data_IF_017396816945
#
_entry.id   IF_017396816945
#
_cell.length_a   1.000
_cell.length_b   1.000
_cell.length_c   1.000
_cell.angle_alpha   90.00
_cell.angle_beta   90.00
_cell.angle_gamma   90.00
#
_symmetry.space_group_name_H-M   'P 1'
#
loop_
_entity.id
_entity.type
_entity.pdbx_description
1 polymer ?
#
# COMPACT_ATOMS: atom_id res chain seq x y z
N UNK A 1 30.19 -86.40 -4.76
CA UNK A 1 30.82 -85.14 -5.10
C UNK A 1 29.53 -83.82 -5.77
N UNK A 2 29.20 -83.32 -5.22
CA UNK A 2 28.05 -82.61 -6.22
C UNK A 2 28.74 -81.27 -6.60
N UNK A 3 28.73 -80.86 -8.13
CA UNK A 3 28.85 -79.62 -8.75
C UNK A 3 27.91 -78.25 -7.89
N UNK A 4 29.37 -77.39 -8.09
CA UNK A 4 28.08 -75.83 -7.17
C UNK A 4 27.75 -75.49 -8.62
N UNK A 5 26.47 -75.39 -8.55
CA UNK A 5 25.86 -74.51 -9.97
C UNK A 5 25.95 -72.91 -9.60
N UNK A 6 26.49 -72.12 -10.06
CA UNK A 6 26.06 -70.22 -9.70
C UNK A 6 25.16 -70.09 -9.98
N UNK A 7 24.00 -69.18 -9.40
CA UNK A 7 23.07 -68.92 -10.46
C UNK A 7 23.18 -67.52 -10.34
N UNK A 8 23.57 -66.92 -11.27
CA UNK A 8 23.86 -65.06 -11.03
C UNK A 8 22.65 -64.79 -11.93
N UNK A 9 22.25 -64.07 -10.28
CA UNK A 9 20.84 -63.23 -10.51
C UNK A 9 21.14 -61.60 -10.53
N UNK A 10 21.06 -61.52 -11.98
CA UNK A 10 20.76 -60.34 -12.87
C UNK A 10 19.79 -59.01 -12.10
N UNK A 11 20.08 -58.21 -11.16
CA UNK A 11 19.78 -57.21 -10.54
C UNK A 11 19.19 -55.90 -12.08
N UNK A 12 18.37 -55.76 -12.22
CA UNK A 12 18.62 -55.00 -13.27
C UNK A 12 17.62 -53.16 -12.70
N UNK A 13 18.62 -52.68 -12.03
CA UNK A 13 18.51 -51.20 -11.36
C UNK A 13 17.58 -50.83 -12.82
N UNK A 14 16.45 -50.45 -12.31
CA UNK A 14 15.76 -49.44 -13.16
C UNK A 14 16.01 -47.74 -12.40
N UNK A 15 16.90 -47.52 -13.36
CA UNK A 15 17.10 -45.90 -12.91
C UNK A 15 15.96 -45.09 -13.73
N UNK A 16 14.99 -44.45 -12.85
CA UNK A 16 13.96 -43.79 -13.16
C UNK A 16 14.56 -42.60 -13.28
N UNK A 17 15.39 -41.82 -13.99
CA UNK A 17 15.64 -40.39 -13.94
C UNK A 17 14.63 -39.50 -13.70
N UNK A 18 14.52 -39.04 -13.19
CA UNK A 18 13.08 -37.98 -12.66
C UNK A 18 13.96 -36.56 -13.64
N UNK A 19 13.48 -36.29 -14.75
CA UNK A 19 13.71 -35.21 -15.31
C UNK A 19 13.03 -34.31 -14.32
N UNK A 20 13.52 -33.28 -13.51
CA UNK A 20 12.97 -32.62 -13.15
C UNK A 20 13.28 -31.21 -14.15
N UNK A 21 12.35 -31.33 -14.79
CA UNK A 21 12.24 -29.69 -15.95
C UNK A 21 12.36 -28.62 -14.82
N UNK A 22 13.20 -28.19 -14.39
CA UNK A 22 13.58 -26.68 -14.32
C UNK A 22 13.07 -26.08 -15.33
N UNK A 23 11.60 -25.45 -15.11
CA UNK A 23 11.01 -24.59 -15.92
C UNK A 23 12.19 -23.41 -15.53
N UNK A 24 13.15 -22.70 -16.18
CA UNK A 24 13.45 -21.54 -16.78
C UNK A 24 12.79 -20.54 -16.70
N UNK A 25 12.26 -20.04 -15.77
CA UNK A 25 11.84 -18.40 -15.58
C UNK A 25 12.46 -17.68 -16.31
N UNK A 26 11.81 -17.80 -17.43
CA UNK A 26 12.60 -16.42 -18.55
C UNK A 26 12.43 -15.01 -17.88
N UNK A 27 13.70 -14.64 -17.79
CA UNK A 27 13.92 -13.33 -17.18
C UNK A 27 13.56 -12.36 -17.82
N UNK A 28 11.81 -12.24 -17.99
CA UNK A 28 11.69 -11.20 -18.66
C UNK A 28 11.87 -10.07 -17.73
N UNK A 29 12.71 -9.03 -18.82
CA UNK A 29 12.91 -7.86 -18.63
C UNK A 29 11.58 -6.83 -18.46
N UNK A 30 11.17 -6.40 -17.30
CA UNK A 30 9.97 -5.34 -17.79
C UNK A 30 10.37 -4.77 -18.95
N UNK A 31 9.19 -4.75 -20.07
CA UNK A 31 9.08 -3.50 -20.62
C UNK A 31 9.04 -2.15 -20.45
N UNK A 32 9.35 -1.81 -21.29
CA UNK A 32 9.61 0.21 -21.23
C UNK A 32 8.11 0.37 -21.65
N UNK A 33 7.71 0.80 -20.70
CA UNK A 33 6.15 1.24 -20.52
C UNK A 33 6.14 2.65 -20.73
N UNK A 34 5.10 3.53 -21.54
CA UNK A 34 5.24 4.96 -21.90
C UNK A 34 4.44 4.97 -20.68
N UNK A 35 4.90 5.71 -19.49
CA UNK A 35 4.36 6.13 -18.78
C UNK A 35 3.54 7.48 -18.57
N UNK A 36 2.68 7.82 -17.92
CA UNK A 36 2.68 9.38 -17.75
C UNK A 36 2.73 9.69 -16.23
N UNK A 37 4.15 10.48 -16.06
CA UNK A 37 4.66 11.17 -14.95
C UNK A 37 3.69 11.93 -13.55
N UNK A 38 2.75 11.99 -14.71
CA UNK A 38 1.61 13.14 -14.14
C UNK A 38 0.92 12.15 -13.32
N UNK A 39 0.56 10.83 -13.50
CA UNK A 39 -0.25 9.90 -13.42
C UNK A 39 0.31 8.63 -12.46
N UNK A 40 1.46 9.33 -11.63
CA UNK A 40 1.40 8.30 -10.12
C UNK A 40 1.00 8.58 -8.77
N UNK A 41 0.19 7.31 -8.29
CA UNK A 41 0.00 7.69 -7.08
C UNK A 41 0.27 6.49 -6.12
N UNK A 42 0.25 6.67 -4.92
CA UNK A 42 1.08 5.78 -3.46
C UNK A 42 -0.29 5.35 -3.08
N UNK A 43 -0.38 3.93 -2.40
CA UNK A 43 -1.50 3.82 -1.79
C UNK A 43 -1.06 2.58 -1.14
N UNK A 44 -1.90 2.34 0.20
CA UNK A 44 -1.62 1.56 0.83
C UNK A 44 -2.62 1.45 2.05
N UNK A 45 -2.69 0.47 2.41
CA UNK A 45 -3.79 -0.05 4.08
C UNK A 45 -2.79 -0.33 5.07
N UNK A 46 -3.20 0.28 6.55
CA UNK A 46 -2.43 0.42 7.63
C UNK A 46 -0.86 0.44 7.56
N UNK A 47 -0.14 -0.53 7.83
CA UNK A 47 1.70 0.10 7.47
C UNK A 47 1.86 0.85 6.47
N UNK A 48 0.63 0.14 5.05
CA UNK A 48 1.12 0.41 3.99
C UNK A 48 0.61 2.19 3.62
N UNK A 49 -0.60 2.08 4.27
CA UNK A 49 -1.02 3.37 4.56
C UNK A 49 0.04 4.64 5.15
N UNK A 50 0.91 4.12 6.31
CA UNK A 50 1.68 5.13 6.72
C UNK A 50 2.44 5.28 5.55
N UNK A 51 3.21 4.15 5.12
CA UNK A 51 4.52 4.24 4.06
C UNK A 51 4.04 5.04 2.82
N UNK A 52 2.72 5.30 2.28
CA UNK A 52 1.82 6.14 1.38
C UNK A 52 2.21 7.98 2.04
N UNK A 53 2.08 7.94 2.92
CA UNK A 53 1.79 8.93 3.72
C UNK A 53 3.27 9.62 3.40
N UNK A 54 4.31 8.62 4.08
CA UNK A 54 6.07 8.67 4.23
C UNK A 54 6.43 8.77 2.67
N UNK A 55 5.72 8.24 1.91
CA UNK A 55 6.58 8.63 0.12
C UNK A 55 6.38 9.38 -0.10
N UNK A 56 4.75 10.13 -0.22
CA UNK A 56 4.28 11.07 -0.58
C UNK A 56 4.93 12.80 -0.51
N UNK A 57 6.05 12.45 1.07
CA UNK A 57 6.23 13.68 1.84
C UNK A 57 7.61 13.38 1.31
N UNK A 58 8.32 13.03 1.32
CA UNK A 58 9.59 12.10 1.12
C UNK A 58 9.90 12.45 -0.37
N UNK A 59 8.77 12.15 -1.50
CA UNK A 59 9.11 12.54 -2.61
C UNK A 59 8.23 13.22 -3.52
N UNK A 60 7.58 13.74 -3.08
CA UNK A 60 6.32 14.62 -3.74
C UNK A 60 6.18 14.81 -5.34
N UNK A 61 7.20 14.88 -5.40
CA UNK A 61 7.25 15.05 -7.15
C UNK A 61 7.35 13.63 -7.81
N UNK A 62 7.34 12.40 -7.33
CA UNK A 62 7.19 11.38 -8.04
C UNK A 62 5.79 10.75 -7.37
N UNK A 63 5.18 11.16 -6.16
CA UNK A 63 3.98 10.93 -5.63
C UNK A 63 3.11 11.88 -5.00
N UNK A 64 2.82 12.78 -6.27
CA UNK A 64 1.68 13.67 -6.00
C UNK A 64 0.79 13.12 -5.39
N UNK A 65 0.19 12.29 -5.47
CA UNK A 65 -1.32 11.60 -4.68
C UNK A 65 -1.18 10.47 -4.03
N UNK A 66 -1.82 10.27 -3.24
CA UNK A 66 -1.84 9.29 -2.20
C UNK A 66 -3.05 9.26 -1.76
N UNK A 67 -3.27 7.64 -1.31
CA UNK A 67 -4.58 7.29 -0.58
C UNK A 67 -3.48 6.46 0.87
N UNK A 68 -4.73 7.19 1.86
CA UNK A 68 -4.04 6.14 3.25
C UNK A 68 -5.44 5.43 3.79
N UNK A 69 -5.35 4.24 3.67
CA UNK A 69 -6.55 3.10 4.17
C UNK A 69 -6.26 2.71 5.54
N UNK A 70 -6.60 3.20 6.61
CA UNK A 70 -6.47 2.44 7.97
C UNK A 70 -5.65 3.00 8.31
N UNK A 71 -4.96 4.26 8.22
CA UNK A 71 -3.36 4.78 8.76
C UNK A 71 -3.78 6.08 9.13
N UNK A 72 -2.82 6.98 10.07
CA UNK A 72 -2.74 8.09 10.73
C UNK A 72 -1.45 8.85 9.86
N UNK A 73 -1.48 10.25 10.67
CA UNK A 73 -0.36 11.02 9.97
C UNK A 73 1.21 10.49 9.94
N UNK A 74 1.31 11.52 9.24
CA UNK A 74 2.98 11.42 8.40
C UNK A 74 3.91 11.23 9.72
N UNK A 75 4.34 11.10 10.43
CA UNK A 75 5.84 11.05 10.96
C UNK A 75 5.20 10.68 12.69
N UNK A 76 4.19 9.96 12.69
CA UNK A 76 3.15 9.64 14.16
C UNK A 76 4.27 9.16 15.07
N UNK A 77 5.10 8.02 14.55
CA UNK A 77 5.87 6.88 15.09
C UNK A 77 7.03 7.76 15.51
N UNK A 78 7.70 8.53 15.10
CA UNK A 78 8.94 8.99 15.23
C UNK A 78 9.74 8.34 15.08
N UNK A 79 9.78 7.10 14.33
CA UNK A 79 10.91 5.72 14.49
C UNK A 79 10.72 5.41 15.84
N UNK A 80 9.88 5.38 16.38
CA UNK A 80 9.82 4.69 17.74
C UNK A 80 8.68 3.42 17.92
N UNK A 81 9.02 2.42 18.13
CA UNK A 81 8.25 0.97 17.96
C UNK A 81 7.07 1.34 19.03
N UNK A 82 6.98 1.54 20.37
CA UNK A 82 6.45 2.41 21.43
C UNK A 82 5.30 3.06 20.71
N UNK A 83 6.01 4.24 20.21
CA UNK A 83 5.14 4.95 19.62
C UNK A 83 3.83 4.93 18.30
N UNK A 84 4.83 3.90 17.68
CA UNK A 84 3.99 3.13 16.69
C UNK A 84 2.87 2.01 17.25
N UNK A 85 2.87 1.87 18.43
CA UNK A 85 1.89 1.13 18.69
C UNK A 85 0.90 1.79 19.62
N UNK A 86 0.98 2.59 19.94
CA UNK A 86 0.52 2.82 20.79
C UNK A 86 -0.44 4.37 20.16
N UNK A 87 -0.11 5.29 20.15
CA UNK A 87 -0.17 6.93 19.48
C UNK A 87 -0.88 6.68 18.08
N UNK A 88 0.01 5.64 17.23
CA UNK A 88 -0.47 5.40 16.02
C UNK A 88 -1.43 4.83 15.70
N UNK A 89 -1.50 3.79 16.70
CA UNK A 89 -2.77 2.66 16.47
C UNK A 89 -3.86 2.99 17.55
N UNK A 90 -3.48 3.50 18.42
CA UNK A 90 -4.68 3.39 19.93
C UNK A 90 -5.23 4.92 19.98
N UNK A 91 -4.20 6.05 19.65
CA UNK A 91 -4.03 7.38 19.84
C UNK A 91 -3.66 7.76 21.02
N UNK A 92 -3.27 7.20 21.36
CA UNK A 92 -2.66 7.22 22.66
C UNK A 92 -1.25 7.29 23.05
N UNK A 93 -0.63 8.61 23.37
CA UNK A 93 -1.55 9.33 23.93
C UNK A 93 -1.73 9.98 22.14
N UNK A 94 -2.71 11.50 22.24
CA UNK A 94 -3.09 11.82 20.96
C UNK A 94 -1.81 12.05 20.06
N UNK A 95 -1.95 12.38 18.98
CA UNK A 95 -0.85 13.08 18.04
C UNK A 95 -0.45 14.48 17.79
N UNK A 96 0.16 14.43 18.73
CA UNK A 96 0.98 16.59 18.04
C UNK A 96 0.86 16.88 16.75
N UNK A 97 -0.64 16.75 16.03
CA UNK A 97 -0.97 17.14 14.58
C UNK A 97 0.30 19.03 14.29
N UNK A 98 -0.23 19.48 15.02
CA UNK A 98 0.91 20.83 14.73
C UNK A 98 2.68 20.72 15.42
N UNK A 99 3.01 19.59 15.95
CA UNK A 99 4.05 19.43 16.36
C UNK A 99 4.71 18.65 14.63
N UNK A 100 3.56 17.37 14.51
CA UNK A 100 4.11 16.85 12.72
C UNK A 100 4.15 17.59 11.81
N UNK A 101 3.21 18.61 11.81
CA UNK A 101 3.24 19.39 10.38
C UNK A 101 4.85 20.34 10.43
N UNK A 102 4.94 21.17 11.73
CA UNK A 102 6.25 21.75 11.56
C UNK A 102 7.82 20.96 11.39
N UNK A 103 7.22 19.76 11.94
CA UNK A 103 8.80 18.71 11.98
C UNK A 103 8.28 18.68 10.24
N UNK A 104 7.49 18.24 9.68
CA UNK A 104 7.58 17.91 8.11
C UNK A 104 7.83 19.11 7.48
N UNK A 105 7.98 20.65 7.84
CA UNK A 105 8.17 22.12 7.42
C UNK A 105 9.97 21.73 7.70
N UNK A 106 9.90 21.59 8.46
CA UNK A 106 11.77 21.43 9.27
C UNK A 106 12.63 20.49 8.29
N UNK A 107 11.69 19.21 7.92
CA UNK A 107 12.58 18.58 7.33
C UNK A 107 12.47 18.67 5.61
N UNK A 108 11.76 19.46 5.35
CA UNK A 108 11.72 20.11 4.04
C UNK A 108 12.62 21.04 4.02
N UNK A 109 12.55 21.83 4.63
CA UNK A 109 13.46 23.00 4.48
C UNK A 109 15.06 22.65 4.93
N UNK A 110 15.06 21.64 5.21
CA UNK A 110 16.45 20.67 5.58
C UNK A 110 17.35 20.05 4.25
N UNK A 111 16.11 19.93 3.39
CA UNK A 111 16.45 18.79 1.92
C UNK A 111 16.22 17.49 2.67
N UNK A 112 15.63 16.48 3.90
CA UNK A 112 15.79 15.46 4.53
C UNK A 112 14.48 14.89 4.03
N UNK A 113 13.31 15.66 3.37
CA UNK A 113 12.16 15.19 2.42
C UNK A 113 12.00 16.09 1.03
N UNK A 114 11.57 15.82 0.52
CA UNK A 114 11.22 16.65 -0.56
C UNK A 114 10.44 17.62 -0.58
N UNK A 115 10.56 18.85 -1.73
CA UNK A 115 10.17 20.13 -1.83
C UNK A 115 8.18 20.12 -1.34
N UNK A 116 7.65 19.96 -0.05
CA UNK A 116 6.46 20.33 -0.06
C UNK A 116 5.82 21.06 -0.84
N UNK A 117 6.03 22.08 -1.64
CA UNK A 117 5.45 23.18 -2.14
C UNK A 117 5.26 22.35 -3.46
N UNK A 118 5.55 21.11 -3.92
CA UNK A 118 5.44 20.21 -5.19
C UNK A 118 4.21 19.33 -5.18
N UNK A 119 3.62 19.54 -3.61
CA UNK A 119 2.22 18.92 -3.49
C UNK A 119 1.23 19.85 -3.74
N UNK A 120 1.61 21.04 -4.67
CA UNK A 120 0.34 22.15 -5.11
C UNK A 120 -0.20 20.90 -6.09
N UNK A 121 -1.62 21.68 -5.53
CA UNK A 121 -2.61 20.52 -6.57
C UNK A 121 -2.75 18.63 -6.58
N UNK A 122 -2.43 18.40 -5.11
CA UNK A 122 -2.44 16.68 -4.74
C UNK A 122 -3.21 16.60 -4.54
N UNK A 123 -3.87 14.88 -4.96
CA UNK A 123 -4.71 14.41 -4.14
C UNK A 123 -4.73 13.45 -3.17
N UNK A 124 -5.10 13.61 -1.98
CA UNK A 124 -4.94 12.88 -0.82
C UNK A 124 -6.28 12.29 -0.44
N UNK A 125 -6.63 11.11 -0.38
CA UNK A 125 -7.16 10.32 -0.15
C UNK A 125 -7.36 9.37 0.98
N UNK A 126 -8.40 9.89 2.38
CA UNK A 126 -7.92 9.07 3.25
C UNK A 126 -9.46 8.26 3.71
N UNK A 127 -9.27 7.21 3.70
CA UNK A 127 -10.34 6.23 3.86
C UNK A 127 -10.01 5.75 5.31
N UNK A 128 -11.03 5.48 5.41
CA UNK A 128 -10.95 4.64 7.05
C UNK A 128 -12.55 4.15 7.55
N UNK A 129 -12.35 2.87 8.39
CA UNK A 129 -13.81 2.58 8.91
C UNK A 129 -14.04 2.80 10.46
N UNK A 130 -15.00 3.30 10.66
CA UNK A 130 -15.66 3.60 12.28
C UNK A 130 -15.33 2.29 13.06
N UNK A 131 -15.62 1.21 12.15
CA UNK A 131 -15.17 -0.13 13.25
C UNK A 131 -14.17 -0.54 13.60
N UNK A 132 -12.96 0.20 12.60
CA UNK A 132 -11.41 -0.50 13.39
C UNK A 132 -11.49 -0.25 14.52
N UNK A 133 -10.87 -1.51 14.99
CA UNK A 133 -10.21 -1.46 16.40
C UNK A 133 -8.54 -1.43 16.71
N UNK A 134 -8.19 -1.84 15.00
CA UNK A 134 -6.79 -1.81 15.35
C UNK A 134 -5.96 -0.46 14.99
N UNK A 135 -6.64 0.40 14.05
CA UNK A 135 -5.76 1.73 14.08
C UNK A 135 -7.17 2.30 14.46
N UNK A 136 -7.46 2.73 15.58
CA UNK A 136 -8.66 3.93 15.83
C UNK A 136 -8.97 4.67 14.97
N UNK A 137 -10.42 5.14 15.03
CA UNK A 137 -10.87 6.48 14.15
C UNK A 137 -9.89 7.58 14.57
N UNK A 138 -9.87 7.93 15.46
CA UNK A 138 -9.01 9.36 16.00
C UNK A 138 -8.08 9.67 15.48
N UNK A 139 -7.30 8.13 15.37
CA UNK A 139 -5.83 8.22 14.41
C UNK A 139 -6.06 9.11 12.90
N UNK A 140 -7.16 7.97 12.07
CA UNK A 140 -7.34 8.51 10.93
C UNK A 140 -7.98 10.46 11.30
N UNK A 141 -8.44 10.84 12.18
CA UNK A 141 -9.28 11.91 12.02
C UNK A 141 -7.49 12.81 12.33
N UNK A 142 -6.83 12.49 13.05
CA UNK A 142 -5.47 12.89 13.15
C UNK A 142 -4.53 12.80 11.84
N UNK A 143 -4.61 12.15 10.70
CA UNK A 143 -4.31 12.46 9.30
C UNK A 143 -5.07 13.16 8.74
N UNK A 144 -6.30 13.88 8.58
CA UNK A 144 -7.21 14.49 8.24
C UNK A 144 -6.30 15.56 8.02
N UNK A 145 -6.82 16.08 9.89
CA UNK A 145 -5.84 17.49 10.44
C UNK A 145 -4.62 17.66 9.96
N UNK A 146 -3.80 16.58 9.70
CA UNK A 146 -2.34 16.83 9.46
C UNK A 146 -2.43 17.24 8.02
N UNK A 147 -2.54 16.70 7.12
CA UNK A 147 -3.20 16.91 5.52
C UNK A 147 -3.60 18.83 5.16
N UNK A 148 -4.62 18.68 6.07
CA UNK A 148 -5.41 20.16 6.42
C UNK A 148 -4.50 21.38 7.05
N UNK A 149 -3.69 21.02 7.93
CA UNK A 149 -2.71 21.59 8.80
C UNK A 149 -1.75 22.17 7.62
N UNK A 150 -1.25 21.18 7.23
CA UNK A 150 -0.13 21.40 6.06
C UNK A 150 -0.08 22.04 5.03
N UNK A 151 -1.80 21.96 4.29
CA UNK A 151 -1.92 22.74 3.06
C UNK A 151 -1.91 24.28 3.84
N UNK A 152 -2.45 24.68 4.94
CA UNK A 152 -2.42 26.23 5.09
C UNK A 152 -1.15 26.18 5.67
N UNK A 153 -0.16 25.67 6.16
CA UNK A 153 1.19 26.14 6.89
C UNK A 153 2.02 25.98 5.44
N UNK A 154 2.08 25.67 4.91
CA UNK A 154 3.27 25.85 3.90
C UNK A 154 2.57 26.86 2.17
N UNK A 155 3.46 27.81 2.47
CA UNK A 155 3.69 28.90 1.14
C UNK A 155 3.48 28.25 0.15
N UNK A 156 2.03 28.54 -0.69
CA UNK A 156 2.41 27.60 -2.38
C UNK A 156 1.71 26.46 -2.16
N UNK A 157 1.24 25.63 -1.17
CA UNK A 157 0.52 24.49 -1.45
C UNK A 157 -0.82 25.17 -1.53
N UNK A 158 -1.24 25.48 -3.06
CA UNK A 158 -2.87 25.77 -2.88
C UNK A 158 -3.22 24.85 -3.85
N UNK A 159 -4.59 24.31 -3.84
CA UNK A 159 -5.18 23.38 -4.53
C UNK A 159 -4.51 22.09 -4.42
N UNK A 160 -4.32 21.69 -3.28
CA UNK A 160 -3.99 20.54 -2.25
C UNK A 160 -5.68 20.02 -2.04
N UNK A 161 -6.16 18.61 -2.49
CA UNK A 161 -7.38 18.22 -2.02
C UNK A 161 -6.77 17.26 -1.06
N UNK A 162 -7.98 17.44 0.05
CA UNK A 162 -8.08 15.92 0.97
C UNK A 162 -9.54 15.77 1.12
N UNK A 163 -9.51 14.07 0.45
CA UNK A 163 -10.65 13.53 0.68
C UNK A 163 -10.72 13.07 2.09
N UNK A 164 -11.35 13.34 3.07
CA UNK A 164 -11.88 12.03 4.24
C UNK A 164 -13.16 11.69 3.95
N UNK A 165 -12.61 10.18 3.77
CA UNK A 165 -13.62 9.26 4.34
C UNK A 165 -13.37 8.08 5.21
N UNK A 166 -14.27 8.64 6.54
CA UNK A 166 -14.14 8.26 7.50
C UNK A 166 -15.31 7.78 8.30
N UNK A 167 -16.18 7.77 7.35
CA UNK A 167 -17.58 8.20 7.88
C UNK A 167 -18.15 6.40 7.45
N UNK A 168 -17.98 5.64 7.01
CA UNK A 168 -18.32 4.40 6.73
C UNK A 168 -18.18 3.06 7.52
N UNK A 169 -18.94 2.22 8.05
CA UNK A 169 -18.83 1.02 8.86
C UNK A 169 -18.53 0.34 8.62
N UNK A 170 -16.91 -0.37 8.71
CA UNK A 170 -15.64 -1.42 8.18
C UNK A 170 -14.95 -1.84 9.03
N UNK A 171 -14.36 -2.59 9.35
CA UNK A 171 -13.00 -3.05 10.46
C UNK A 171 -11.69 -2.61 9.46
N UNK A 172 -10.95 -3.42 10.01
CA UNK A 172 -9.26 -2.92 9.86
C UNK A 172 -9.25 -3.84 8.48
N UNK A 173 -9.71 -3.49 7.42
CA UNK A 173 -9.69 -3.81 6.08
C UNK A 173 -9.09 -3.60 4.86
N UNK A 174 -9.39 -3.59 4.19
CA UNK A 174 -9.82 -2.85 2.39
C UNK A 174 -11.22 -3.34 1.86
N UNK A 175 -11.95 -2.42 1.87
CA UNK A 175 -13.11 -2.64 0.97
C UNK A 175 -13.05 -3.18 0.07
N UNK A 176 -14.48 -3.98 -0.84
CA UNK A 176 -14.56 -4.75 -1.94
C UNK A 176 -16.01 -4.51 -2.07
N UNK A 177 -16.04 -4.80 -2.57
CA UNK A 177 -17.85 -4.97 -3.54
C UNK A 177 -18.56 -6.34 -3.73
N UNK A 178 -17.69 -7.19 -3.88
CA UNK A 178 -17.78 -8.86 -4.03
C UNK A 178 -18.00 -9.36 -3.35
N UNK A 179 -16.41 -9.99 -2.91
CA UNK A 179 -15.74 -10.95 -2.11
C UNK A 179 -14.79 -10.56 -1.87
N UNK A 180 -14.75 -10.90 -0.15
CA UNK A 180 -13.96 -11.00 0.84
C UNK A 180 -14.43 -11.67 1.63
N UNK A 181 -14.18 -11.10 3.24
CA UNK A 181 -14.26 -11.93 4.42
C UNK A 181 -15.53 -10.81 4.69
N UNK A 182 -16.39 -11.04 5.81
CA UNK A 182 -17.40 -10.10 6.18
C UNK A 182 -16.55 -8.48 6.71
N UNK A 183 -17.44 -7.74 6.44
CA UNK A 183 -17.17 -6.13 6.48
C UNK A 183 -16.19 -6.06 7.97
N UNK A 184 -17.09 -6.11 8.99
CA UNK A 184 -16.12 -6.16 10.16
C UNK A 184 -15.44 -7.31 10.61
N UNK A 185 -14.73 -7.80 10.24
CA UNK A 185 -13.54 -8.30 10.17
C UNK A 185 -12.61 -8.33 9.50
N UNK A 186 -11.05 -8.09 10.65
CA UNK A 186 -9.85 -7.55 10.74
C UNK A 186 -9.00 -8.69 10.54
N UNK A 187 -9.12 -9.30 9.20
CA UNK A 187 -8.38 -10.96 8.91
C UNK A 187 -7.65 -11.24 7.80
N UNK A 188 -6.77 -11.82 7.50
CA UNK A 188 -5.98 -12.16 6.54
C UNK A 188 -6.89 -12.32 5.42
N UNK A 189 -7.03 -12.03 4.17
CA UNK A 189 -6.32 -11.47 3.42
C UNK A 189 -6.43 -9.70 4.19
N UNK A 190 -7.39 -9.61 4.44
CA UNK A 190 -7.57 -7.79 4.81
C UNK A 190 -8.71 -7.28 3.78
N UNK A 191 -9.42 -8.47 2.92
CA UNK A 191 -10.41 -7.55 1.89
C UNK A 191 -11.95 -7.87 2.83
N UNK A 192 -12.60 -6.90 2.74
CA UNK A 192 -13.89 -6.98 3.53
C UNK A 192 -14.63 -6.35 2.14
N UNK A 193 -15.74 -7.56 2.99
CA UNK A 193 -17.01 -7.45 1.38
C UNK A 193 -17.87 -6.80 1.87
N UNK A 194 -17.95 -5.43 1.95
CA UNK A 194 -18.48 -3.77 2.23
C UNK A 194 -19.36 -3.60 1.21
N UNK A 195 -19.96 -4.24 0.12
CA UNK A 195 -20.66 -3.73 -1.08
C UNK A 195 -19.77 -2.45 -1.74
N UNK A 196 -18.59 -2.07 -1.57
CA UNK A 196 -18.29 -0.97 -2.20
C UNK A 196 -16.49 -1.04 -3.00
N UNK A 197 -16.58 -0.33 -3.76
CA UNK A 197 -15.20 -1.12 -4.26
C UNK A 197 -13.64 0.47 -4.16
N UNK A 198 -13.82 -0.06 -2.75
CA UNK A 198 -12.20 1.36 -2.29
C UNK A 198 -11.88 1.92 -3.35
N UNK A 199 -10.87 0.69 -4.13
CA UNK A 199 -9.81 0.91 -5.32
C UNK A 199 -10.04 1.60 -6.09
N UNK A 200 -11.41 0.87 -6.53
CA UNK A 200 -11.91 1.82 -8.02
C UNK A 200 -12.06 3.32 -7.51
N UNK A 201 -12.77 3.64 -6.17
CA UNK A 201 -13.00 4.86 -5.65
C UNK A 201 -12.00 5.86 -5.45
N UNK A 202 -10.54 5.45 -4.90
CA UNK A 202 -9.44 6.19 -4.47
C UNK A 202 -8.87 6.39 -6.26
N UNK A 203 -8.98 5.14 -7.19
CA UNK A 203 -8.42 5.38 -8.63
C UNK A 203 -9.25 6.81 -9.14
N UNK A 204 -10.44 6.84 -8.96
CA UNK A 204 -11.36 7.61 -9.65
C UNK A 204 -10.89 9.33 -8.82
N UNK A 205 -10.66 9.30 -7.77
CA UNK A 205 -10.43 10.34 -6.52
C UNK A 205 -8.89 10.84 -7.24
N UNK A 206 -8.11 10.02 -7.19
CA UNK A 206 -6.72 10.39 -7.82
C UNK A 206 -6.45 11.04 -8.99
N UNK A 207 -7.59 9.99 -10.42
CA UNK A 207 -7.09 10.38 -11.83
C UNK A 207 -8.62 10.63 -12.66
N UNK A 208 -9.70 11.05 -11.89
CA UNK A 208 -10.95 10.80 -12.31
C UNK A 208 -11.52 10.11 -12.60
N UNK A 209 -12.26 10.01 -12.85
CA UNK A 209 -13.19 7.93 -13.73
C UNK A 209 -12.80 7.70 -14.80
N UNK A 210 -12.68 6.52 -14.89
CA UNK A 210 -12.18 5.66 -16.28
C UNK A 210 -13.13 6.33 -17.35
N UNK A 211 -12.78 6.59 -18.77
CA UNK A 211 -13.41 6.98 -20.25
C UNK A 211 -14.67 5.67 -20.38
N UNK A 212 -14.43 4.34 -19.67
CA UNK A 212 -14.55 2.96 -19.80
C UNK A 212 -14.74 2.64 -18.32
N UNK A 213 -15.88 1.55 -18.87
CA UNK A 213 -16.23 0.91 -17.86
C UNK A 213 -15.43 -0.30 -18.20
N UNK A 214 -14.61 -0.67 -16.53
CA UNK A 214 -13.76 -2.11 -16.55
C UNK A 214 -14.38 -3.44 -17.11
N UNK A 215 -13.56 -3.67 -18.10
CA UNK A 215 -14.31 -4.76 -18.72
C UNK A 215 -13.34 -6.31 -17.63
N UNK A 216 -13.77 -7.64 -18.15
CA UNK A 216 -13.17 -8.35 -17.98
C UNK A 216 -11.46 -8.48 -17.83
N UNK A 217 -10.42 -8.07 -16.93
CA UNK A 217 -9.09 -8.28 -17.35
C UNK A 217 -8.51 -9.17 -18.14
N UNK A 218 -8.36 -9.10 -18.95
CA UNK A 218 -7.96 -9.88 -20.37
C UNK A 218 -6.03 -9.55 -20.13
N UNK A 219 -5.62 -8.96 -18.81
CA UNK A 219 -4.24 -9.15 -19.31
C UNK A 219 -3.54 -10.59 -18.47
N UNK A 220 -2.30 -10.90 -19.20
CA UNK A 220 -1.42 -12.09 -18.34
C UNK A 220 -0.78 -11.52 -17.39
N UNK A 221 -0.81 -12.25 -16.27
CA UNK A 221 -0.10 -12.25 -15.38
C UNK A 221 1.99 -12.58 -15.48
N UNK A 222 2.57 -11.65 -15.38
CA UNK A 222 4.17 -11.59 -16.38
C UNK A 222 5.24 -11.67 -14.72
N UNK A 223 5.65 -12.91 -14.65
CA UNK A 223 7.10 -12.61 -13.41
C UNK A 223 8.27 -12.09 -13.94
N UNK A 224 8.64 -10.89 -13.29
CA UNK A 224 10.25 -10.80 -13.64
C UNK A 224 11.25 -10.63 -12.92
N UNK A 225 12.75 -10.83 -13.07
CA UNK A 225 13.52 -10.98 -12.10
C UNK A 225 13.67 -9.21 -11.52
N UNK A 226 13.53 -9.28 -10.00
CA UNK A 226 13.83 -7.44 -9.85
C UNK A 226 15.53 -7.04 -9.50
N UNK A 227 16.32 -8.39 -8.94
CA UNK A 227 17.99 -8.30 -8.89
C UNK A 227 18.32 -8.09 -10.92
N UNK A 228 17.42 -8.20 -11.64
CA UNK A 228 18.22 -7.76 -12.99
C UNK A 228 18.03 -6.09 -13.39
N UNK A 229 17.27 -5.21 -12.34
CA UNK A 229 17.08 -3.94 -12.49
C UNK A 229 17.82 -2.83 -11.18
#
# INVERSE_FOLDING_TARGET
MPSKTCLRAICLALFFVCSVACASADNLSLPRLKLDPSRIAVAGLSSGGYMASQAQLAYPELFPNAAVVAGGPYGCAEGQLSLALSACMQGLPASDVDALVARAAKRSASGEIGVLKDLANAHVYLLHGRADTTVVPAVAEAAAHFYTKLSAAIPGLTGMQVHDDGARDFAHNLPVAATGDDCDKSVSPYLGHCGFDAAGEIFAQMFGKPAHAAGLASGELRRFDQDAL
#
